data_IF_977382612696
#
_entry.id   IF_977382612696
#
_cell.length_a   1.000
_cell.length_b   1.000
_cell.length_c   1.000
_cell.angle_alpha   90.00
_cell.angle_beta   90.00
_cell.angle_gamma   90.00
#
_symmetry.space_group_name_H-M   'P 1'
#
loop_
_entity.id
_entity.type
_entity.pdbx_description
1 polymer ?
#
# COMPACT_ATOMS: atom_id res chain seq x y z
N UNK A 1 32.21 -70.90 7.29
CA UNK A 1 31.55 -70.33 6.56
C UNK A 1 30.10 -69.87 7.37
N UNK A 2 29.90 -70.25 7.93
CA UNK A 2 28.92 -70.21 8.96
C UNK A 2 28.79 -68.71 9.85
N UNK A 3 30.26 -68.24 10.43
CA UNK A 3 30.03 -67.62 11.16
C UNK A 3 30.80 -65.93 10.21
N UNK A 4 31.00 -66.46 9.22
CA UNK A 4 31.08 -64.82 8.13
C UNK A 4 29.26 -64.57 7.78
N UNK A 5 28.37 -65.35 7.59
CA UNK A 5 27.55 -65.18 7.50
C UNK A 5 26.38 -64.44 8.09
N UNK A 6 26.55 -65.02 9.52
CA UNK A 6 26.29 -64.10 10.83
C UNK A 6 26.65 -62.93 10.98
N UNK A 7 27.82 -62.60 10.56
CA UNK A 7 28.29 -61.06 10.59
C UNK A 7 27.43 -60.15 9.62
N UNK A 8 27.15 -61.02 8.16
CA UNK A 8 26.79 -60.29 7.26
C UNK A 8 25.22 -59.98 7.08
N UNK A 9 24.91 -60.82 8.10
CA UNK A 9 23.17 -60.14 8.76
C UNK A 9 22.88 -59.34 9.19
N UNK A 10 24.15 -59.29 10.37
CA UNK A 10 23.75 -58.24 11.60
C UNK A 10 24.50 -56.87 10.73
N UNK A 11 25.16 -56.98 10.16
CA UNK A 11 25.44 -55.34 9.21
C UNK A 11 24.70 -55.49 8.36
N UNK A 12 23.55 -56.16 7.88
CA UNK A 12 22.15 -55.77 6.64
C UNK A 12 21.11 -55.20 7.95
N UNK A 13 20.95 -55.50 9.27
CA UNK A 13 19.95 -55.51 10.19
C UNK A 13 20.52 -53.39 10.26
N UNK A 14 21.88 -53.57 10.83
CA UNK A 14 22.49 -52.05 10.98
C UNK A 14 22.06 -51.00 10.25
N UNK A 15 22.49 -51.52 8.68
CA UNK A 15 22.04 -51.08 7.54
C UNK A 15 20.82 -50.70 7.46
N UNK A 16 19.93 -51.60 7.63
CA UNK A 16 18.08 -51.41 7.83
C UNK A 16 17.87 -50.23 8.34
N UNK A 17 18.19 -50.38 10.03
CA UNK A 17 17.66 -49.77 10.63
C UNK A 17 17.92 -48.26 10.61
N UNK A 18 19.30 -48.07 9.96
CA UNK A 18 19.53 -46.37 10.07
C UNK A 18 18.92 -45.71 8.55
N UNK A 19 18.60 -46.68 7.68
CA UNK A 19 18.03 -46.19 6.26
C UNK A 19 16.26 -46.16 6.86
N UNK A 20 15.56 -46.70 7.64
CA UNK A 20 14.49 -46.38 8.28
C UNK A 20 14.24 -45.58 9.54
N UNK A 21 15.24 -45.32 9.99
CA UNK A 21 15.61 -44.12 10.34
C UNK A 21 15.56 -42.32 9.48
N UNK A 22 16.26 -42.38 9.01
CA UNK A 22 16.97 -41.32 8.09
C UNK A 22 15.60 -41.18 7.08
N UNK A 23 14.58 -42.02 7.04
CA UNK A 23 13.53 -42.39 6.09
C UNK A 23 12.23 -41.54 7.03
N UNK A 24 12.23 -41.66 7.61
CA UNK A 24 11.71 -41.16 9.33
C UNK A 24 11.71 -39.21 9.45
N UNK A 25 12.85 -39.23 9.35
CA UNK A 25 13.08 -37.69 9.11
C UNK A 25 13.12 -37.00 8.02
N UNK A 26 13.31 -37.82 7.01
CA UNK A 26 12.77 -36.92 5.86
C UNK A 26 11.63 -37.14 5.49
N UNK A 27 10.30 -37.73 6.10
CA UNK A 27 9.03 -37.78 6.21
C UNK A 27 9.04 -36.50 6.84
N UNK A 28 9.44 -36.35 8.13
CA UNK A 28 8.83 -35.17 8.82
C UNK A 28 9.57 -34.04 7.88
N UNK A 29 10.81 -33.66 7.82
CA UNK A 29 10.95 -32.72 6.86
C UNK A 29 10.20 -32.30 6.07
N UNK A 30 9.70 -33.55 5.13
CA UNK A 30 9.13 -32.78 3.76
C UNK A 30 7.51 -32.62 4.85
N UNK A 31 7.35 -32.49 5.97
CA UNK A 31 5.54 -32.63 6.26
C UNK A 31 6.07 -31.06 6.66
N UNK A 32 7.45 -30.44 7.32
CA UNK A 32 7.60 -29.39 7.64
C UNK A 32 7.64 -28.13 6.97
N UNK A 33 8.77 -28.98 5.03
CA UNK A 33 8.20 -28.10 3.81
C UNK A 33 7.02 -27.42 3.24
N UNK A 34 5.65 -28.47 3.53
CA UNK A 34 4.67 -28.54 3.02
C UNK A 34 4.16 -27.42 3.85
N UNK A 35 4.40 -27.21 4.93
CA UNK A 35 3.84 -26.31 5.72
C UNK A 35 4.49 -24.86 5.31
N UNK A 36 5.24 -24.84 5.18
CA UNK A 36 5.86 -23.52 5.19
C UNK A 36 5.68 -22.78 3.54
N UNK A 37 5.36 -23.94 2.73
CA UNK A 37 5.23 -23.64 1.34
C UNK A 37 3.65 -23.05 1.35
N UNK A 38 2.85 -23.42 1.97
CA UNK A 38 1.51 -23.21 2.38
C UNK A 38 1.86 -21.64 2.61
N UNK A 39 2.26 -21.04 3.78
CA UNK A 39 2.88 -19.77 4.20
C UNK A 39 3.23 -18.86 3.07
N UNK A 40 4.40 -19.04 2.24
CA UNK A 40 4.77 -18.74 1.33
C UNK A 40 4.42 -18.04 0.36
N UNK A 41 3.37 -19.25 -0.17
CA UNK A 41 2.28 -19.30 -1.11
C UNK A 41 0.97 -17.86 -0.79
N UNK A 42 0.81 -18.14 0.01
CA UNK A 42 -0.31 -16.76 0.93
C UNK A 42 0.43 -15.32 0.90
N UNK A 43 1.59 -15.67 1.33
CA UNK A 43 2.31 -14.24 0.91
C UNK A 43 2.64 -14.00 0.00
N UNK A 44 3.02 -14.28 -0.98
CA UNK A 44 3.49 -14.22 -2.12
C UNK A 44 1.98 -13.79 -2.83
N UNK A 45 0.60 -14.10 -2.66
CA UNK A 45 -0.34 -13.55 -3.08
C UNK A 45 -0.92 -12.63 -2.64
N UNK A 46 -0.67 -12.09 -1.28
CA UNK A 46 -0.95 -11.16 -0.47
C UNK A 46 -0.28 -9.77 -0.94
N UNK A 47 1.20 -10.02 -1.36
CA UNK A 47 1.66 -9.48 -1.98
C UNK A 47 1.94 -9.15 -3.13
N UNK A 48 1.39 -9.75 -4.04
CA UNK A 48 0.62 -9.21 -5.47
C UNK A 48 -0.17 -8.69 -5.35
N UNK A 49 -1.42 -8.72 -4.75
CA UNK A 49 -2.52 -8.56 -4.73
C UNK A 49 -2.38 -6.68 -4.01
N UNK A 50 -1.54 -6.37 -2.97
CA UNK A 50 -1.22 -5.29 -2.39
C UNK A 50 -0.60 -4.16 -3.13
N UNK A 51 0.63 -4.85 -3.88
CA UNK A 51 1.20 -4.04 -5.03
C UNK A 51 0.45 -4.01 -6.12
N UNK A 52 -0.63 -4.84 -6.93
CA UNK A 52 -1.85 -4.84 -7.80
C UNK A 52 -2.53 -3.21 -7.11
N UNK A 53 -2.80 -3.22 -5.75
CA UNK A 53 -3.77 -1.80 -5.78
C UNK A 53 -2.68 -0.55 -5.43
N UNK A 54 -1.78 -1.02 -5.31
CA UNK A 54 -0.41 0.05 -5.21
C UNK A 54 -0.45 0.90 -6.85
N UNK A 55 -0.57 -0.02 -7.80
CA UNK A 55 -0.14 0.10 -9.16
C UNK A 55 -1.44 1.03 -9.96
N UNK A 56 -2.62 0.22 -9.03
CA UNK A 56 -4.23 0.75 -9.50
C UNK A 56 -4.58 2.53 -8.59
N UNK A 57 -3.51 2.89 -7.73
CA UNK A 57 -3.65 3.75 -7.07
C UNK A 57 -3.11 4.85 -7.71
N UNK A 58 -2.07 4.48 -8.24
CA UNK A 58 -0.76 5.87 -9.12
C UNK A 58 -1.22 6.27 -10.16
N UNK A 59 -2.23 6.14 -11.08
CA UNK A 59 -2.31 6.97 -11.89
C UNK A 59 -3.51 7.93 -11.60
N UNK A 60 -4.25 7.83 -10.71
CA UNK A 60 -4.81 8.94 -10.45
C UNK A 60 -4.34 9.88 -9.44
N UNK A 61 -3.21 9.50 -8.64
CA UNK A 61 -1.92 10.44 -8.37
C UNK A 61 -1.63 11.53 -9.39
N UNK A 62 -1.24 10.31 -10.36
CA UNK A 62 -0.42 11.16 -11.72
C UNK A 62 -1.21 11.93 -12.16
N UNK A 63 -2.46 12.09 -12.50
CA UNK A 63 -3.23 13.09 -13.20
C UNK A 63 -3.51 13.92 -12.53
N UNK A 64 -3.73 13.85 -10.78
CA UNK A 64 -3.74 14.80 -10.33
C UNK A 64 -2.79 15.73 -10.11
N UNK A 65 -1.37 15.41 -10.16
CA UNK A 65 0.04 16.25 -10.43
C UNK A 65 -0.20 16.74 -11.28
N UNK A 66 -0.51 16.22 -12.50
CA UNK A 66 -0.51 16.69 -13.88
C UNK A 66 -1.51 17.74 -13.79
N UNK A 67 -2.50 17.39 -13.78
CA UNK A 67 -3.23 19.22 -13.03
C UNK A 67 -3.23 20.33 -12.34
N UNK A 68 -2.17 19.99 -11.26
CA UNK A 68 -1.23 21.27 -10.77
C UNK A 68 -0.02 21.55 -11.16
N UNK A 69 0.31 20.77 -11.98
CA UNK A 69 1.11 21.81 -13.52
C UNK A 69 0.60 22.54 -14.49
N UNK A 70 -0.92 22.61 -14.32
CA UNK A 70 -1.19 23.66 -15.19
C UNK A 70 -1.88 24.75 -14.49
N UNK A 71 -1.82 24.72 -13.06
CA UNK A 71 -1.67 26.09 -12.26
C UNK A 71 -1.10 27.32 -12.59
N UNK A 72 -1.29 28.56 -13.05
CA UNK A 72 -0.42 29.91 -13.19
C UNK A 72 -0.73 30.67 -12.29
N UNK A 73 0.01 31.35 -12.07
CA UNK A 73 -0.09 32.89 -10.96
C UNK A 73 -1.61 33.46 -11.38
N UNK A 74 -1.84 33.58 -12.26
CA UNK A 74 -3.37 34.41 -13.01
C UNK A 74 -4.75 33.43 -12.33
N UNK A 75 -4.18 32.34 -12.15
CA UNK A 75 -5.59 31.07 -11.19
C UNK A 75 -5.47 31.68 -9.79
N UNK A 76 -4.37 31.43 -9.36
CA UNK A 76 -3.83 31.72 -7.75
C UNK A 76 -4.95 32.99 -7.69
N UNK A 77 -4.47 34.20 -8.50
CA UNK A 77 -4.88 35.58 -8.41
C UNK A 77 -5.93 35.58 -8.14
N UNK A 78 -6.95 35.10 -9.25
CA UNK A 78 -8.51 35.42 -9.48
C UNK A 78 -8.93 34.73 -7.62
N UNK A 79 -8.21 33.43 -7.03
CA UNK A 79 -8.97 32.80 -5.36
C UNK A 79 -8.31 34.30 -4.78
N UNK A 80 -7.60 34.69 -4.42
CA UNK A 80 -6.97 35.50 -3.34
C UNK A 80 -8.10 37.12 -3.81
N UNK A 81 -8.57 37.31 -4.82
CA UNK A 81 -9.57 38.63 -5.56
C UNK A 81 -10.50 38.48 -4.95
N UNK A 82 -11.25 37.18 -4.31
CA UNK A 82 -12.40 36.06 -4.06
C UNK A 82 -12.41 37.22 -2.34
N UNK A 83 -13.12 38.36 -2.43
CA UNK A 83 -13.55 38.88 -0.86
C UNK A 83 -14.71 38.12 0.14
N UNK A 84 -15.18 37.15 -0.10
CA UNK A 84 -15.65 36.24 0.61
C UNK A 84 -15.77 34.92 -0.25
N UNK A 85 -14.80 34.16 -0.21
CA UNK A 85 -14.46 32.33 -0.87
C UNK A 85 -15.74 31.74 -0.79
N UNK A 86 -16.40 31.27 -1.80
CA UNK A 86 -17.44 30.11 -1.33
C UNK A 86 -16.65 28.98 -0.13
N UNK A 87 -17.68 28.25 0.41
CA UNK A 87 -17.62 26.98 1.17
C UNK A 87 -16.45 26.16 0.72
N UNK A 88 -16.99 25.62 -0.29
CA UNK A 88 -16.25 24.83 -1.29
C UNK A 88 -14.84 24.88 -1.24
N UNK A 89 -14.37 25.79 -1.68
CA UNK A 89 -13.09 26.53 -2.00
C UNK A 89 -12.29 26.61 -0.79
N UNK A 90 -13.00 27.47 0.60
CA UNK A 90 -12.11 27.60 1.95
C UNK A 90 -11.59 25.65 1.82
N UNK A 91 -12.41 24.97 2.21
CA UNK A 91 -12.46 23.77 2.82
C UNK A 91 -11.02 22.86 1.96
N UNK A 92 -11.49 22.90 0.38
CA UNK A 92 -10.27 22.71 -0.88
C UNK A 92 -8.50 23.02 0.00
N UNK A 93 -8.81 24.51 0.33
CA UNK A 93 -7.60 25.33 0.38
C UNK A 93 -6.85 24.70 2.12
N UNK A 94 -8.04 24.51 2.64
CA UNK A 94 -7.92 23.91 4.65
C UNK A 94 -7.23 22.66 3.94
N UNK A 95 -7.66 21.59 3.29
CA UNK A 95 -6.88 20.58 2.90
C UNK A 95 -5.76 20.80 2.73
N UNK A 96 -5.79 21.10 1.54
CA UNK A 96 -4.26 21.79 0.59
C UNK A 96 -3.14 22.37 2.10
N UNK A 97 -3.96 23.21 2.97
CA UNK A 97 -2.83 24.03 4.00
C UNK A 97 -2.82 22.41 4.68
N UNK A 98 -3.31 21.78 5.67
CA UNK A 98 -3.33 20.80 5.92
C UNK A 98 -2.26 19.86 5.21
N UNK A 99 -1.92 18.98 4.39
CA UNK A 99 -0.78 18.72 3.69
C UNK A 99 0.20 19.08 3.75
N UNK A 100 0.14 20.83 3.58
CA UNK A 100 1.42 21.38 3.70
C UNK A 100 1.89 21.52 4.92
N UNK A 101 1.24 22.23 5.91
CA UNK A 101 1.30 22.57 7.03
C UNK A 101 3.00 21.23 7.65
N UNK A 102 3.75 21.75 7.53
CA UNK A 102 5.23 21.41 8.21
C UNK A 102 5.35 20.20 9.13
N UNK A 103 5.09 18.60 8.77
CA UNK A 103 4.91 17.62 9.37
C UNK A 103 6.34 17.75 9.86
N UNK A 104 7.04 17.13 11.24
CA UNK A 104 8.53 17.31 11.76
C UNK A 104 9.32 16.46 10.46
N UNK A 105 8.76 15.51 9.60
CA UNK A 105 9.67 15.13 8.57
C UNK A 105 8.92 15.73 6.94
N UNK A 106 9.47 16.54 6.53
CA UNK A 106 9.34 17.09 5.04
C UNK A 106 8.47 16.25 4.28
N UNK A 107 8.83 15.38 3.99
CA UNK A 107 8.80 13.77 2.92
C UNK A 107 8.06 12.91 3.01
N UNK A 108 7.14 13.46 4.63
CA UNK A 108 6.03 12.22 4.84
C UNK A 108 4.51 12.96 5.26
N UNK A 109 3.76 12.64 4.43
CA UNK A 109 2.18 13.21 4.87
C UNK A 109 1.93 11.71 6.14
N UNK A 110 1.85 11.84 7.29
CA UNK A 110 1.28 11.14 8.34
C UNK A 110 -0.04 10.57 8.39
N UNK A 111 -0.91 9.40 8.88
CA UNK A 111 -2.18 9.23 9.15
C UNK A 111 -2.54 10.09 9.86
N UNK A 112 -2.26 11.36 10.91
CA UNK A 112 -3.04 11.99 11.58
C UNK A 112 -3.59 12.89 10.63
N UNK A 113 -2.48 13.23 9.30
CA UNK A 113 -3.34 14.55 8.62
C UNK A 113 -4.21 13.48 7.33
N UNK A 114 -4.32 12.26 7.14
CA UNK A 114 -4.83 12.37 6.80
C UNK A 114 -6.54 11.72 7.08
N UNK A 115 -6.47 11.35 8.29
CA UNK A 115 -7.66 11.57 8.96
C UNK A 115 -8.21 12.85 9.81
N UNK A 116 -7.61 14.19 9.80
CA UNK A 116 -8.08 14.83 9.54
C UNK A 116 -9.12 15.59 8.82
N UNK A 117 -8.31 15.27 7.20
CA UNK A 117 -9.24 15.31 5.96
C UNK A 117 -10.79 15.00 5.95
N UNK A 118 -10.55 13.83 6.78
CA UNK A 118 -12.02 12.74 5.94
C UNK A 118 -13.09 13.12 6.36
N UNK A 119 -13.60 14.39 7.47
CA UNK A 119 -14.78 14.86 7.45
C UNK A 119 -14.83 16.10 6.21
N UNK A 120 -13.80 16.37 5.75
CA UNK A 120 -13.89 17.23 4.52
C UNK A 120 -14.13 16.09 3.16
N UNK A 121 -14.17 15.21 3.16
CA UNK A 121 -14.09 13.93 1.99
C UNK A 121 -15.30 13.79 2.34
N UNK A 122 -16.10 13.58 3.00
CA UNK A 122 -17.22 12.79 3.50
C UNK A 122 -18.62 13.98 2.90
N UNK A 123 -18.45 15.02 2.80
CA UNK A 123 -19.46 16.18 2.14
C UNK A 123 -19.65 16.31 0.89
N UNK A 124 -21.16 15.92 0.12
CA UNK A 124 -21.63 15.57 -0.63
C UNK A 124 -20.41 16.39 -1.65
N UNK A 125 -20.32 17.68 -1.37
CA UNK A 125 -19.93 18.70 -2.49
C UNK A 125 -19.25 18.53 -2.43
N UNK A 126 -17.82 17.84 -1.53
CA UNK A 126 -16.33 17.79 -1.91
C UNK A 126 -16.10 16.84 -3.08
N UNK A 127 -16.52 17.38 -4.07
CA UNK A 127 -16.04 16.43 -6.01
C UNK A 127 -16.09 17.90 -6.97
N UNK A 128 -14.99 16.62 -7.57
CA UNK A 128 -14.44 17.74 -8.60
C UNK A 128 -15.44 18.58 -9.84
N UNK A 129 -16.63 18.07 -9.43
CA UNK A 129 -17.77 18.42 -10.44
C UNK A 129 -17.95 19.77 -9.87
N UNK A 130 -18.43 19.55 -8.43
CA UNK A 130 -18.79 20.61 -7.73
C UNK A 130 -17.88 22.05 -7.47
N UNK A 131 -16.53 21.64 -7.53
CA UNK A 131 -15.38 22.19 -7.37
C UNK A 131 -14.80 22.92 -8.18
N UNK A 132 -15.29 22.83 -10.10
CA UNK A 132 -15.23 23.11 -10.84
C UNK A 132 -16.40 24.51 -11.48
N UNK A 133 -17.41 23.69 -10.84
CA UNK A 133 -18.65 25.04 -11.34
C UNK A 133 -18.15 26.35 -10.51
N UNK A 134 -17.83 25.87 -8.84
CA UNK A 134 -17.70 27.35 -8.34
C UNK A 134 -16.00 27.91 -8.49
N UNK A 135 -15.21 27.48 -9.08
CA UNK A 135 -13.88 27.88 -9.73
C UNK A 135 -13.32 26.98 -10.05
N UNK A 136 -12.85 26.89 -11.64
CA UNK A 136 -12.01 25.92 -12.40
C UNK A 136 -11.27 26.24 -12.55
N UNK A 137 -10.47 26.66 -11.80
CA UNK A 137 -8.85 27.06 -11.73
C UNK A 137 -8.38 25.92 -10.31
N UNK A 138 -9.41 25.69 -9.35
CA UNK A 138 -8.87 25.38 -8.41
C UNK A 138 -9.41 23.62 -7.83
N UNK A 139 -10.20 23.34 -9.24
CA UNK A 139 -10.54 21.88 -9.29
C UNK A 139 -9.64 20.92 -9.60
N UNK A 140 -8.66 21.09 -9.84
CA UNK A 140 -7.56 19.93 -9.79
C UNK A 140 -7.03 19.57 -8.29
N UNK A 141 -7.00 20.74 -7.35
CA UNK A 141 -6.85 20.77 -5.66
C UNK A 141 -7.42 19.47 -5.31
N UNK A 142 -8.73 19.95 -5.76
CA UNK A 142 -10.14 18.99 -5.07
C UNK A 142 -9.67 17.16 -5.38
N UNK A 143 -9.29 16.96 -6.74
CA UNK A 143 -8.99 15.58 -6.99
C UNK A 143 -7.56 15.45 -5.90
N UNK A 144 -6.80 16.20 -6.80
CA UNK A 144 -5.34 15.78 -5.75
C UNK A 144 -5.41 15.57 -4.23
N UNK A 145 -5.81 16.36 -3.55
CA UNK A 145 -6.08 16.37 -2.05
C UNK A 145 -6.49 14.52 -1.93
N UNK A 146 -7.89 14.80 -2.61
CA UNK A 146 -8.77 13.29 -2.54
C UNK A 146 -7.78 11.80 -3.03
N UNK A 147 -6.95 11.96 -4.40
CA UNK A 147 -5.67 11.05 -4.66
C UNK A 147 -4.31 11.31 -3.43
N UNK A 148 -4.16 11.92 -3.15
CA UNK A 148 -3.40 12.13 -1.67
C UNK A 148 -3.90 10.99 -0.69
N UNK A 149 -4.50 11.49 -0.08
CA UNK A 149 -5.22 10.57 0.43
C UNK A 149 -5.29 8.87 0.55
N UNK A 150 -6.07 8.88 -1.07
CA UNK A 150 -6.17 7.44 -1.07
C UNK A 150 -5.02 6.92 -1.33
N UNK A 151 -3.74 7.47 -1.94
CA UNK A 151 -2.60 6.72 -2.78
C UNK A 151 -1.62 6.36 -0.51
N UNK A 152 -1.92 7.18 0.05
CA UNK A 152 -1.23 7.13 1.37
C UNK A 152 -2.04 6.27 1.99
N UNK A 153 -3.97 5.77 2.32
CA UNK A 153 -3.81 4.94 2.55
C UNK A 153 -3.48 3.50 2.22
N UNK A 154 -3.44 3.28 0.91
CA UNK A 154 -3.15 1.93 -0.08
C UNK A 154 -1.32 1.86 0.02
N UNK A 155 -0.34 2.78 0.27
CA UNK A 155 0.84 2.61 0.09
C UNK A 155 1.32 2.26 1.42
N UNK A 156 0.52 2.81 2.98
CA UNK A 156 0.37 2.16 4.16
C UNK A 156 0.22 0.27 4.26
N UNK A 157 -0.52 -0.06 3.88
CA UNK A 157 -0.91 -1.37 3.61
C UNK A 157 0.40 -2.10 2.75
N UNK A 158 0.99 -1.65 1.96
CA UNK A 158 1.99 -2.45 1.21
C UNK A 158 3.02 -1.91 1.61
N UNK A 159 3.53 -1.39 2.24
CA UNK A 159 4.77 -1.12 2.63
C UNK A 159 5.48 -2.26 3.77
N UNK A 160 4.94 -2.72 4.50
CA UNK A 160 5.23 -3.76 5.33
C UNK A 160 5.33 -5.24 4.83
N UNK A 161 4.94 -5.30 3.23
CA UNK A 161 4.76 -5.96 2.60
C UNK A 161 6.20 -6.36 1.46
N UNK A 162 6.30 -5.06 0.98
CA UNK A 162 7.52 -4.87 0.53
C UNK A 162 9.06 -4.94 0.64
#
# INVERSE_FOLDING_TARGET
MVVASARAEEVLLQVTKQANAAQTVKAQVQTVKDRAQVLVDAIGREKANAEEKLEAAKPALQEAEAALETIKPSHIATVRKLGRPPHLIMRIMDCVAILFKRPLDPDTINAETVELMEPYFNMEDFNFTQAKRTCGDVAGLCSWTKAMASFFAVNKEVLPLK
#
